data_IF_586880733292
#
_entry.id   IF_586880733292
#
_cell.length_a   1.000
_cell.length_b   1.000
_cell.length_c   1.000
_cell.angle_alpha   90.00
_cell.angle_beta   90.00
_cell.angle_gamma   90.00
#
_symmetry.space_group_name_H-M   'P 1'
#
loop_
_entity.id
_entity.type
_entity.pdbx_description
1 polymer ?
#
# COMPACT_ATOMS: atom_id res chain seq x y z
N UNK A 1 10.05 -12.80 72.49
CA UNK A 1 10.10 -11.75 72.88
C UNK A 1 9.02 -11.39 72.04
N UNK A 2 7.54 -11.01 72.56
CA UNK A 2 6.73 -9.79 72.41
C UNK A 2 6.57 -8.43 73.70
N UNK A 3 6.43 -7.85 72.16
CA UNK A 3 5.35 -6.94 72.42
C UNK A 3 5.76 -4.83 73.27
N UNK A 4 5.31 -3.94 72.82
CA UNK A 4 5.12 -2.44 73.10
C UNK A 4 6.56 -1.70 72.31
N UNK A 5 6.27 -0.27 72.20
CA UNK A 5 5.33 0.76 71.65
C UNK A 5 5.15 1.46 70.74
N UNK A 6 3.71 1.94 70.17
CA UNK A 6 2.79 3.08 70.37
C UNK A 6 3.22 3.99 69.47
N UNK A 7 2.47 4.95 68.68
CA UNK A 7 2.12 6.02 68.03
C UNK A 7 2.27 7.08 68.47
N UNK A 8 3.10 8.31 68.03
CA UNK A 8 1.95 9.62 68.00
C UNK A 8 3.07 10.52 67.80
N UNK A 9 3.19 11.25 66.77
CA UNK A 9 3.12 12.91 66.70
C UNK A 9 4.46 13.68 67.20
N UNK A 10 5.36 14.12 65.94
CA UNK A 10 5.04 15.43 65.55
C UNK A 10 5.30 15.97 64.62
N UNK A 11 5.42 17.00 63.65
CA UNK A 11 5.10 17.55 62.02
C UNK A 11 7.06 18.41 61.88
N UNK A 12 7.49 18.11 60.92
CA UNK A 12 8.35 18.94 60.03
C UNK A 12 7.93 18.74 58.45
N UNK A 13 7.43 19.87 57.90
CA UNK A 13 7.10 19.86 56.72
C UNK A 13 8.41 19.56 55.71
N UNK A 14 8.22 19.22 54.92
CA UNK A 14 8.94 19.51 53.19
C UNK A 14 7.71 19.38 52.32
N UNK A 15 7.40 20.26 51.46
CA UNK A 15 7.32 21.07 50.22
C UNK A 15 6.77 19.74 49.37
N UNK A 16 5.22 20.07 49.19
CA UNK A 16 4.78 19.57 47.98
C UNK A 16 5.21 20.18 46.08
N UNK A 17 5.93 19.83 46.28
CA UNK A 17 6.59 20.52 44.67
C UNK A 17 5.19 20.63 43.10
N UNK A 18 4.72 21.06 42.65
CA UNK A 18 4.01 20.47 41.94
C UNK A 18 3.94 19.39 41.03
N UNK A 19 3.13 18.80 41.20
CA UNK A 19 2.65 17.52 40.36
C UNK A 19 2.78 18.37 38.38
N UNK A 20 3.86 17.75 38.06
CA UNK A 20 3.99 18.35 36.71
C UNK A 20 2.63 18.17 35.86
N UNK A 21 1.71 18.38 35.25
CA UNK A 21 0.80 18.14 34.61
C UNK A 21 0.93 17.39 33.53
N UNK A 22 0.65 16.27 33.46
CA UNK A 22 0.42 15.27 32.74
C UNK A 22 0.52 15.77 31.14
N UNK A 23 0.80 14.68 30.15
CA UNK A 23 1.39 14.51 28.49
C UNK A 23 -0.40 14.94 28.11
N UNK A 24 -1.60 14.79 28.81
CA UNK A 24 -2.68 15.35 27.75
C UNK A 24 -2.64 16.38 26.95
N UNK A 25 -1.68 17.50 27.11
CA UNK A 25 -1.88 18.68 26.31
C UNK A 25 -1.22 18.16 25.34
N UNK A 26 -0.25 17.73 24.46
CA UNK A 26 0.16 17.13 23.69
C UNK A 26 -0.66 16.41 22.95
N UNK A 27 -1.53 15.08 23.00
CA UNK A 27 -1.97 14.35 22.38
C UNK A 27 -3.01 15.22 21.53
N UNK A 28 -3.74 15.91 21.95
CA UNK A 28 -4.46 16.87 21.70
C UNK A 28 -4.32 18.60 21.00
N UNK A 29 -2.82 18.57 21.13
CA UNK A 29 -2.57 19.63 20.45
C UNK A 29 -2.32 19.01 18.53
N UNK A 30 -1.80 17.68 18.58
CA UNK A 30 -1.81 16.94 17.00
C UNK A 30 -3.02 16.71 16.65
N UNK A 31 -4.14 16.27 17.70
CA UNK A 31 -5.62 16.00 16.47
C UNK A 31 -5.84 17.16 16.29
N UNK A 32 -5.67 18.20 17.32
CA UNK A 32 -6.68 19.93 16.52
C UNK A 32 -5.57 20.50 15.30
N UNK A 33 -4.14 20.12 15.24
CA UNK A 33 -3.29 20.25 13.99
C UNK A 33 -3.44 19.56 12.74
N UNK A 34 -3.64 18.02 12.97
CA UNK A 34 -4.11 17.52 12.02
C UNK A 34 -5.61 18.05 11.21
N UNK A 35 -6.74 18.27 12.05
CA UNK A 35 -7.89 18.53 11.74
C UNK A 35 -7.87 19.81 10.74
N UNK A 36 -7.31 21.02 11.84
CA UNK A 36 -6.71 22.01 10.83
C UNK A 36 -5.94 21.88 9.59
N UNK A 37 -4.81 20.71 9.27
CA UNK A 37 -4.04 20.95 7.94
C UNK A 37 -5.55 19.89 7.07
N UNK A 38 -5.99 19.12 7.34
CA UNK A 38 -7.25 18.60 6.63
C UNK A 38 -8.38 19.95 6.19
N UNK A 39 -8.78 20.39 7.20
CA UNK A 39 -9.62 21.81 6.34
C UNK A 39 -8.81 22.74 5.61
N UNK A 40 -7.68 23.29 6.06
CA UNK A 40 -6.47 23.79 4.87
C UNK A 40 -6.87 23.41 3.87
N UNK A 41 -6.68 22.13 3.53
CA UNK A 41 -6.72 21.28 2.13
C UNK A 41 -8.69 21.63 1.29
N UNK A 42 -9.64 21.92 2.07
CA UNK A 42 -10.71 21.99 1.99
C UNK A 42 -11.40 20.69 2.00
N UNK A 43 -11.15 19.95 3.66
CA UNK A 43 -11.93 18.84 3.71
C UNK A 43 -13.44 18.95 3.93
N UNK A 44 -14.55 18.80 3.10
CA UNK A 44 -15.81 18.19 3.63
C UNK A 44 -16.11 17.06 3.95
N UNK A 45 -17.14 16.84 4.93
CA UNK A 45 -17.29 15.34 5.19
C UNK A 45 -19.43 15.33 5.74
N UNK A 46 -19.29 13.90 5.56
CA UNK A 46 -21.45 14.30 5.62
C UNK A 46 -21.16 12.59 5.99
N UNK A 47 -21.91 12.65 7.72
CA UNK A 47 -22.28 11.79 8.05
C UNK A 47 -23.68 11.05 7.23
N UNK A 48 -23.63 9.45 7.21
CA UNK A 48 -24.77 8.57 6.56
C UNK A 48 -25.96 9.19 7.44
N UNK A 49 -26.88 9.93 7.00
CA UNK A 49 -28.13 9.71 8.01
C UNK A 49 -29.14 8.47 8.58
N UNK A 50 -28.56 7.31 8.10
CA UNK A 50 -29.21 6.27 8.34
C UNK A 50 -27.98 5.38 9.38
N UNK A 51 -26.69 5.66 9.74
CA UNK A 51 -26.14 4.96 10.04
C UNK A 51 -24.67 5.78 10.07
N UNK A 52 -24.51 6.50 11.28
CA UNK A 52 -23.33 7.60 11.79
C UNK A 52 -22.17 7.22 12.11
N UNK A 53 -22.20 5.62 11.97
CA UNK A 53 -20.80 4.46 11.96
C UNK A 53 -19.96 4.77 10.11
N UNK A 54 -21.33 5.48 9.17
CA UNK A 54 -20.76 5.89 8.33
C UNK A 54 -20.71 7.01 7.94
N UNK A 55 -19.44 7.49 6.87
CA UNK A 55 -19.71 9.29 6.38
C UNK A 55 -18.87 8.95 4.63
N UNK A 56 -19.32 10.10 4.07
CA UNK A 56 -18.79 10.22 2.46
C UNK A 56 -17.49 12.17 3.25
N UNK A 57 -16.27 11.64 3.23
CA UNK A 57 -15.33 12.91 2.84
C UNK A 57 -15.31 13.14 2.06
N UNK A 58 -15.09 14.20 1.23
CA UNK A 58 -14.72 14.84 -0.01
C UNK A 58 -13.92 15.90 0.16
N UNK A 59 -12.14 15.35 -0.45
CA UNK A 59 -11.49 16.35 -0.70
C UNK A 59 -10.79 16.67 -2.05
N UNK A 60 -10.03 17.35 -2.05
CA UNK A 60 -9.55 17.07 -3.88
C UNK A 60 -9.98 16.90 -5.21
N UNK A 61 -11.45 17.21 -5.09
CA UNK A 61 -12.01 16.85 -6.21
C UNK A 61 -12.66 15.22 -5.72
N UNK A 62 -11.93 14.33 -4.97
CA UNK A 62 -12.27 13.14 -4.32
C UNK A 62 -13.53 12.73 -3.56
N UNK A 63 -14.31 11.72 -3.79
CA UNK A 63 -14.67 11.21 -2.36
C UNK A 63 -14.41 10.24 -1.68
N UNK A 64 -14.49 10.10 -0.80
CA UNK A 64 -13.70 8.39 -0.18
C UNK A 64 -14.80 8.56 1.31
N UNK A 65 -15.68 6.95 1.10
CA UNK A 65 -16.00 6.66 2.45
C UNK A 65 -15.41 6.06 3.15
N UNK A 66 -15.69 6.62 4.27
CA UNK A 66 -15.34 6.21 6.12
C UNK A 66 -15.85 5.11 6.52
N UNK A 67 -15.81 4.03 7.19
CA UNK A 67 -16.45 3.34 7.83
C UNK A 67 -15.82 3.27 9.08
N UNK A 68 -16.61 3.47 10.49
CA UNK A 68 -16.07 3.44 12.04
C UNK A 68 -16.71 1.59 12.41
N UNK A 69 -15.64 1.30 12.80
CA UNK A 69 -16.15 0.34 13.92
C UNK A 69 -16.65 0.49 15.60
N UNK A 70 -16.35 1.92 15.91
CA UNK A 70 -16.42 2.49 16.79
C UNK A 70 -17.68 3.69 17.27
N UNK A 71 -18.43 3.43 16.61
CA UNK A 71 -19.59 4.62 16.76
C UNK A 71 -19.82 5.43 15.40
N UNK A 72 -20.20 6.63 16.03
CA UNK A 72 -19.87 7.47 14.96
C UNK A 72 -18.72 8.15 14.43
N UNK A 73 -18.97 8.36 12.82
CA UNK A 73 -17.18 9.29 12.37
C UNK A 73 -17.12 9.81 12.57
N UNK A 74 -15.85 10.22 13.36
CA UNK A 74 -15.57 11.46 13.94
C UNK A 74 -14.74 12.48 12.80
N UNK A 75 -14.74 13.69 13.34
CA UNK A 75 -14.29 14.85 12.45
C UNK A 75 -12.34 14.41 12.02
N UNK A 76 -12.43 14.16 13.46
CA UNK A 76 -10.43 13.36 13.41
C UNK A 76 -10.49 12.54 12.51
N UNK A 77 -11.34 11.35 12.34
CA UNK A 77 -11.28 9.98 11.28
C UNK A 77 -11.31 10.73 9.99
N UNK A 78 -12.12 11.54 9.84
CA UNK A 78 -11.85 12.32 8.55
C UNK A 78 -11.37 13.29 7.96
N UNK A 79 -10.59 13.59 9.19
CA UNK A 79 -9.32 14.73 8.57
C UNK A 79 -8.31 13.32 8.53
N UNK A 80 -8.02 12.31 9.25
CA UNK A 80 -6.84 11.32 8.65
C UNK A 80 -7.16 11.25 7.13
N UNK A 81 -8.43 11.01 7.04
CA UNK A 81 -8.73 10.03 6.00
C UNK A 81 -8.33 10.99 4.34
N UNK A 82 -8.63 12.73 5.09
CA UNK A 82 -7.81 13.54 4.04
C UNK A 82 -6.12 13.44 3.91
N UNK A 83 -5.92 13.12 4.79
CA UNK A 83 -4.25 13.55 4.65
C UNK A 83 -4.08 12.27 3.87
N UNK A 84 -4.73 11.16 4.15
CA UNK A 84 -4.10 10.07 3.32
C UNK A 84 -4.22 10.03 2.44
N UNK A 85 -5.36 10.61 1.75
CA UNK A 85 -5.73 11.18 0.49
C UNK A 85 -4.84 11.97 -0.21
N UNK A 86 -4.28 13.24 0.50
CA UNK A 86 -3.19 14.10 0.13
C UNK A 86 -2.03 13.37 -0.72
N UNK A 87 -1.66 12.13 0.49
CA UNK A 87 -0.32 11.34 0.23
C UNK A 87 -0.33 10.49 -1.46
N UNK A 88 -1.67 9.82 -1.11
CA UNK A 88 -2.33 9.43 -2.81
C UNK A 88 -2.45 9.73 -3.88
N UNK A 89 -2.54 11.00 -3.92
CA UNK A 89 -2.83 12.49 -4.93
C UNK A 89 -1.11 13.11 -5.33
N UNK A 90 -0.44 13.26 -4.21
CA UNK A 90 1.04 13.35 -4.31
C UNK A 90 2.11 12.44 -5.18
N UNK A 91 1.51 11.16 -5.35
CA UNK A 91 2.11 10.16 -5.68
C UNK A 91 2.41 9.93 -7.41
N UNK A 92 1.29 10.32 -7.54
CA UNK A 92 0.83 10.03 -9.38
C UNK A 92 0.68 11.81 -9.54
N UNK A 93 1.48 12.54 -10.21
CA UNK A 93 0.99 13.74 -10.83
C UNK A 93 0.50 13.78 -11.97
N UNK A 94 0.33 14.89 -13.28
CA UNK A 94 -0.32 15.05 -14.19
C UNK A 94 0.84 14.93 -15.22
N UNK A 95 1.84 14.71 -14.90
CA UNK A 95 3.16 14.59 -16.00
C UNK A 95 3.62 13.24 -16.19
N UNK A 96 2.71 12.32 -15.22
CA UNK A 96 2.53 10.46 -15.68
C UNK A 96 1.50 10.32 -16.42
N UNK A 97 1.24 10.41 -17.74
CA UNK A 97 -0.18 10.24 -18.74
C UNK A 97 0.07 9.31 -18.65
N UNK A 98 -1.97 8.53 -18.18
CA UNK A 98 -1.87 7.17 -18.14
C UNK A 98 -2.31 6.45 -17.06
N UNK A 99 -1.40 7.13 -16.09
CA UNK A 99 -1.87 6.69 -14.24
C UNK A 99 -2.97 7.56 -13.79
N UNK A 100 -3.39 7.05 -12.45
CA UNK A 100 -3.88 7.71 -11.65
C UNK A 100 -4.28 6.63 -10.29
N UNK A 101 -4.13 7.12 -9.04
CA UNK A 101 -4.13 6.35 -8.18
C UNK A 101 -5.61 7.53 -7.53
N UNK A 102 -6.25 6.37 -7.07
CA UNK A 102 -7.67 6.73 -6.60
C UNK A 102 -8.06 6.16 -5.26
N UNK A 103 -8.29 7.33 -3.75
CA UNK A 103 -8.21 6.38 -3.07
C UNK A 103 -10.08 6.11 -2.65
N UNK A 104 -10.42 5.11 -2.32
CA UNK A 104 -11.66 4.42 -1.97
C UNK A 104 -12.26 4.60 -0.79
N UNK A 105 -12.25 4.06 0.15
CA UNK A 105 -12.44 4.02 1.66
C UNK A 105 -11.42 3.88 2.39
N UNK A 106 -11.47 4.00 3.59
CA UNK A 106 -10.79 3.91 4.91
C UNK A 106 -11.82 3.35 5.80
N UNK A 107 -11.34 2.95 6.61
CA UNK A 107 -12.09 1.24 7.74
C UNK A 107 -11.13 2.03 9.07
N UNK A 108 -12.08 2.00 9.79
CA UNK A 108 -11.76 2.19 11.40
C UNK A 108 -11.60 1.75 12.28
N UNK A 109 -11.14 0.74 13.18
CA UNK A 109 -11.00 0.13 14.15
C UNK A 109 -9.90 0.17 15.21
N UNK A 110 -10.31 0.43 16.38
CA UNK A 110 -9.39 0.59 17.65
C UNK A 110 -8.25 -0.32 17.99
N UNK A 111 -8.77 -1.64 17.60
CA UNK A 111 -7.89 -2.91 17.95
C UNK A 111 -6.78 -3.33 17.19
N UNK A 112 -6.38 -2.56 16.12
CA UNK A 112 -6.14 -3.10 14.66
C UNK A 112 -5.02 -2.06 14.11
N UNK A 113 -4.48 -2.11 13.26
CA UNK A 113 -3.46 -1.71 11.96
C UNK A 113 -5.09 -0.77 11.00
N UNK A 114 -5.58 -0.01 10.67
CA UNK A 114 -6.39 0.82 10.40
C UNK A 114 -6.10 1.03 8.70
N UNK A 115 -7.01 -0.10 8.03
CA UNK A 115 -7.16 -0.25 6.54
C UNK A 115 -7.58 0.83 5.66
N UNK A 116 -6.65 1.05 4.07
CA UNK A 116 -7.56 2.17 3.16
C UNK A 116 -7.66 1.27 1.91
N UNK A 117 -8.53 1.60 1.04
CA UNK A 117 -8.21 0.94 -0.01
C UNK A 117 -7.65 2.06 -1.00
N UNK A 118 -7.03 1.34 -1.87
CA UNK A 118 -6.29 2.40 -3.16
C UNK A 118 -6.40 1.70 -4.28
N UNK A 119 -6.95 2.36 -5.60
CA UNK A 119 -7.12 1.87 -6.75
C UNK A 119 -6.03 2.29 -7.62
N UNK A 120 -5.12 1.55 -8.22
CA UNK A 120 -4.14 2.13 -9.37
C UNK A 120 -4.48 2.00 -10.49
N UNK A 121 -5.09 2.98 -11.12
CA UNK A 121 -6.01 3.15 -12.64
C UNK A 121 -4.68 3.11 -13.73
N UNK A 122 -4.60 2.80 -14.62
CA UNK A 122 -3.77 2.37 -15.80
C UNK A 122 -4.28 2.78 -17.01
N UNK A 123 -3.85 3.13 -18.24
CA UNK A 123 -4.44 2.94 -19.38
C UNK A 123 -3.76 1.41 -19.80
N UNK A 124 -4.93 0.97 -20.56
CA UNK A 124 -4.50 -0.30 -21.58
C UNK A 124 -3.30 -0.23 -22.25
N UNK A 125 -2.57 0.93 -22.97
CA UNK A 125 -1.23 0.73 -23.15
C UNK A 125 -0.28 1.34 -22.75
N UNK A 126 -0.09 0.93 -21.47
CA UNK A 126 0.96 1.55 -20.39
C UNK A 126 0.87 0.41 -19.10
N UNK A 127 2.22 0.35 -18.46
CA UNK A 127 2.63 -0.60 -17.25
C UNK A 127 2.12 0.37 -16.44
N UNK A 128 1.93 0.51 -15.38
CA UNK A 128 2.09 1.01 -13.70
C UNK A 128 3.45 1.08 -13.85
N UNK A 129 4.05 2.12 -12.89
CA UNK A 129 5.16 2.51 -12.65
C UNK A 129 5.97 1.89 -11.26
N UNK A 130 4.84 1.69 -10.53
CA UNK A 130 5.15 1.57 -8.96
C UNK A 130 4.62 -0.24 -8.70
N UNK A 131 5.06 -0.99 -7.98
CA UNK A 131 5.15 -1.85 -7.23
C UNK A 131 3.77 -2.18 -6.23
N UNK A 132 3.26 -3.37 -5.87
CA UNK A 132 2.34 -3.49 -4.88
C UNK A 132 3.09 -2.81 -3.56
N UNK A 133 4.02 -3.48 -3.39
CA UNK A 133 5.21 -3.43 -2.17
C UNK A 133 5.95 -1.79 -2.01
N UNK A 134 5.77 -1.08 -2.99
CA UNK A 134 6.52 0.12 -3.14
C UNK A 134 5.42 1.01 -2.77
N UNK A 135 3.95 1.01 -3.48
CA UNK A 135 3.23 1.98 -3.12
C UNK A 135 2.38 1.54 -1.48
N UNK A 136 2.96 0.25 -1.23
CA UNK A 136 2.34 0.13 0.53
C UNK A 136 3.55 0.88 1.35
N UNK A 137 4.86 1.02 1.21
CA UNK A 137 5.56 1.66 1.91
C UNK A 137 5.62 2.97 1.62
N UNK A 138 5.44 3.97 0.50
CA UNK A 138 4.68 4.97 0.54
C UNK A 138 3.14 5.74 0.95
N UNK A 139 2.61 4.71 0.94
CA UNK A 139 0.96 5.19 1.49
C UNK A 139 1.41 4.47 2.48
N UNK A 140 1.88 3.98 3.49
CA UNK A 140 1.62 3.64 4.85
C UNK A 140 2.33 4.84 5.76
N UNK A 141 1.18 5.14 6.88
CA UNK A 141 1.48 6.56 7.73
C UNK A 141 0.69 6.09 8.98
N UNK A 142 1.38 6.99 10.00
CA UNK A 142 0.80 7.19 11.53
C UNK A 142 0.58 8.55 11.41
N UNK A 143 -1.05 8.65 12.23
CA UNK A 143 -1.75 9.90 12.37
C UNK A 143 -1.92 9.54 13.72
N UNK A 144 -1.49 10.63 14.85
CA UNK A 144 -2.52 10.52 15.97
C UNK A 144 -2.17 9.40 16.96
N UNK A 145 -1.20 8.39 16.39
CA UNK A 145 -0.56 7.31 17.23
C UNK A 145 -1.40 5.89 16.73
N UNK A 146 -1.82 6.51 15.31
CA UNK A 146 -2.72 5.40 14.60
C UNK A 146 -2.41 5.15 12.98
N UNK A 147 -2.02 3.54 12.91
CA UNK A 147 -1.27 3.20 12.01
C UNK A 147 -2.28 2.53 10.59
N UNK A 148 -2.03 3.08 9.60
CA UNK A 148 -3.20 2.82 7.93
C UNK A 148 -1.64 2.40 7.12
N UNK A 149 -2.48 0.82 6.82
CA UNK A 149 -2.55 0.56 5.89
C UNK A 149 -3.01 0.32 4.48
N UNK A 150 -2.15 0.92 3.45
CA UNK A 150 -2.74 0.27 2.10
C UNK A 150 -3.02 -0.81 1.20
N UNK A 151 -4.48 -0.95 0.99
CA UNK A 151 -4.69 -2.24 0.31
C UNK A 151 -4.67 -1.66 -1.12
N UNK A 152 -3.48 -1.80 -2.22
CA UNK A 152 -3.97 -1.23 -3.17
C UNK A 152 -4.19 -2.38 -4.36
N UNK A 153 -5.13 -2.22 -5.27
CA UNK A 153 -5.34 -3.02 -6.62
C UNK A 153 -5.27 -2.11 -7.72
N UNK A 154 -4.53 -2.98 -8.60
CA UNK A 154 -4.43 -2.52 -10.18
C UNK A 154 -5.49 -2.38 -10.92
N UNK A 155 -6.41 -1.53 -11.83
CA UNK A 155 -7.27 -1.25 -12.74
C UNK A 155 -6.78 -0.99 -13.76
N UNK A 156 -7.06 -2.17 -14.74
CA UNK A 156 -6.73 -1.33 -16.48
C UNK A 156 -7.42 -0.91 -17.01
N UNK A 157 -7.76 0.59 -17.47
CA UNK A 157 -8.78 1.25 -18.36
C UNK A 157 -8.48 1.61 -19.08
N UNK A 158 -9.61 2.20 -20.00
CA UNK A 158 -9.56 3.32 -21.06
C UNK A 158 -9.51 4.15 -21.08
N UNK A 159 -8.33 5.19 -20.88
CA UNK A 159 -8.68 6.62 -20.58
C UNK A 159 -9.48 7.49 -21.56
N UNK A 160 -9.39 6.93 -22.89
CA UNK A 160 -10.06 7.60 -23.59
C UNK A 160 -11.28 7.31 -23.62
N UNK A 161 -12.21 6.28 -23.48
CA UNK A 161 -13.26 6.48 -22.65
C UNK A 161 -13.80 6.92 -21.71
N UNK A 162 -14.16 8.04 -21.64
CA UNK A 162 -14.17 8.70 -19.97
C UNK A 162 -15.30 8.05 -19.03
N UNK A 163 -15.22 6.56 -18.56
CA UNK A 163 -15.85 5.93 -17.95
C UNK A 163 -16.09 7.02 -16.66
N UNK A 164 -14.93 7.31 -16.16
CA UNK A 164 -14.94 7.78 -15.04
C UNK A 164 -15.45 8.97 -14.85
N UNK A 165 -16.03 9.90 -15.75
CA UNK A 165 -16.10 11.37 -15.74
C UNK A 165 -17.96 10.91 -16.02
N UNK A 166 -18.30 9.77 -16.74
CA UNK A 166 -19.58 9.85 -17.39
C UNK A 166 -20.36 9.38 -16.47
N UNK A 167 -20.02 8.16 -15.33
CA UNK A 167 -20.63 7.47 -14.06
C UNK A 167 -19.87 7.10 -12.45
N UNK A 168 -19.53 8.27 -12.18
CA UNK A 168 -18.99 7.89 -10.56
C UNK A 168 -19.43 7.17 -9.87
N UNK A 169 -20.84 7.22 -10.00
CA UNK A 169 -21.57 6.60 -8.62
C UNK A 169 -21.21 4.88 -9.14
N UNK A 170 -21.35 4.37 -10.53
CA UNK A 170 -21.07 3.37 -10.89
C UNK A 170 -19.16 2.44 -9.98
N UNK A 171 -18.34 3.68 -10.15
CA UNK A 171 -16.90 3.58 -9.95
C UNK A 171 -17.08 3.31 -8.47
N UNK A 172 -17.88 3.78 -7.71
CA UNK A 172 -18.15 3.40 -6.26
C UNK A 172 -19.19 2.20 -5.77
N UNK A 173 -19.49 1.87 -6.89
CA UNK A 173 -20.36 0.28 -6.47
C UNK A 173 -19.43 -0.99 -6.46
N UNK A 174 -19.21 -1.86 -4.98
CA UNK A 174 -18.28 -2.72 -4.33
C UNK A 174 -18.87 -4.01 -5.73
N UNK A 175 -19.65 -3.72 -6.28
CA UNK A 175 -19.98 -5.27 -6.91
C UNK A 175 -19.45 -5.41 -8.07
N UNK A 176 -18.66 -4.22 -8.83
CA UNK A 176 -18.44 -4.44 -10.51
C UNK A 176 -17.04 -4.55 -10.20
N UNK A 177 -16.77 -5.05 -9.22
CA UNK A 177 -14.69 -5.24 -9.58
C UNK A 177 -14.07 -6.34 -9.91
N UNK A 178 -13.12 -6.20 -11.29
CA UNK A 178 -12.38 -7.37 -11.53
C UNK A 178 -11.52 -7.72 -10.52
N UNK A 179 -11.50 -8.92 -10.61
CA UNK A 179 -10.00 -9.52 -9.77
C UNK A 179 -9.09 -10.02 -11.12
N UNK A 180 -7.83 -10.34 -11.00
CA UNK A 180 -6.79 -11.11 -9.93
C UNK A 180 -5.53 -11.15 -9.94
N UNK A 181 -4.70 -10.15 -10.87
CA UNK A 181 -3.55 -10.09 -11.38
C UNK A 181 -2.52 -9.02 -11.09
N UNK A 182 -1.61 -9.28 -10.48
CA UNK A 182 -0.37 -7.55 -10.69
C UNK A 182 0.13 -7.69 -11.98
N UNK A 183 0.36 -6.65 -12.28
CA UNK A 183 0.85 -6.30 -13.68
C UNK A 183 2.35 -5.94 -13.05
N UNK A 184 3.34 -6.50 -13.80
CA UNK A 184 4.89 -6.45 -13.99
C UNK A 184 5.15 -4.43 -14.27
N UNK A 185 5.92 -4.03 -13.54
CA UNK A 185 5.89 -2.59 -13.34
C UNK A 185 6.79 -2.21 -14.48
N UNK A 186 6.74 -1.23 -15.02
CA UNK A 186 7.61 -0.45 -16.52
C UNK A 186 7.74 0.83 -15.87
N UNK A 187 8.91 1.68 -15.58
CA UNK A 187 9.56 3.15 -15.68
C UNK A 187 11.21 2.75 -16.33
N UNK A 188 11.18 3.84 -16.95
CA UNK A 188 12.93 4.29 -17.07
C UNK A 188 13.60 2.96 -18.15
N UNK A 189 12.51 2.61 -19.01
CA UNK A 189 13.03 1.57 -19.59
C UNK A 189 13.25 -0.29 -19.00
N UNK A 190 13.12 -0.12 -17.69
CA UNK A 190 13.33 -0.99 -17.05
C UNK A 190 11.36 -1.92 -16.28
N UNK A 191 11.85 -3.53 -16.88
CA UNK A 191 10.79 -4.09 -15.63
C UNK A 191 10.99 -3.48 -14.30
N UNK A 192 10.45 -3.78 -13.05
CA UNK A 192 10.01 -3.29 -12.03
C UNK A 192 9.51 -4.42 -10.93
N UNK A 193 9.64 -5.94 -10.37
CA UNK A 193 9.12 -6.22 -9.28
C UNK A 193 9.37 -6.76 -8.78
N UNK A 194 8.59 -7.27 -7.25
CA UNK A 194 8.80 -7.93 -6.38
C UNK A 194 8.74 -9.42 -6.97
N UNK A 195 9.77 -10.02 -5.80
CA UNK A 195 10.59 -11.43 -5.87
C UNK A 195 9.67 -12.17 -5.00
N UNK A 196 8.92 -13.16 -5.72
CA UNK A 196 8.20 -13.86 -5.22
C UNK A 196 8.27 -15.20 -4.79
N UNK A 197 9.27 -15.43 -5.01
CA UNK A 197 9.77 -17.33 -4.97
C UNK A 197 11.44 -17.18 -5.08
N UNK A 198 11.86 -18.29 -4.84
CA UNK A 198 13.77 -18.26 -5.32
C UNK A 198 13.40 -20.10 -5.34
N UNK A 199 14.40 -20.43 -6.17
CA UNK A 199 14.83 -22.24 -6.58
C UNK A 199 16.22 -22.05 -6.77
N UNK A 200 16.79 -22.97 -6.32
CA UNK A 200 17.76 -22.86 -7.08
C UNK A 200 18.23 -24.12 -7.65
N UNK A 201 18.76 -24.91 -9.10
CA UNK A 201 18.97 -26.14 -9.43
C UNK A 201 20.03 -26.25 -9.21
N UNK A 202 20.82 -27.61 -8.10
CA UNK A 202 21.74 -28.32 -7.95
C UNK A 202 22.78 -28.58 -8.97
N UNK A 203 21.89 -29.00 -9.86
CA UNK A 203 22.63 -29.98 -10.97
C UNK A 203 23.56 -28.76 -11.94
N UNK A 204 22.86 -28.12 -12.33
CA UNK A 204 23.82 -26.70 -13.04
C UNK A 204 24.65 -25.27 -12.12
N UNK A 205 23.95 -25.60 -10.70
CA UNK A 205 24.52 -24.71 -10.26
C UNK A 205 24.15 -23.03 -10.52
N UNK A 206 22.32 -23.38 -10.50
CA UNK A 206 21.99 -22.10 -11.40
C UNK A 206 20.70 -21.40 -9.91
N UNK A 207 20.61 -20.35 -10.50
CA UNK A 207 19.21 -19.58 -9.10
C UNK A 207 18.21 -19.11 -9.94
N UNK A 208 17.09 -19.09 -9.83
CA UNK A 208 16.12 -18.84 -10.74
C UNK A 208 14.71 -17.58 -9.37
N UNK A 209 14.22 -16.80 -10.17
CA UNK A 209 13.33 -15.86 -9.13
C UNK A 209 12.25 -15.74 -9.59
N UNK A 210 11.57 -16.10 -8.94
CA UNK A 210 9.86 -15.66 -9.67
C UNK A 210 9.60 -14.56 -9.56
N UNK A 211 9.25 -13.79 -10.19
CA UNK A 211 8.64 -12.39 -10.12
C UNK A 211 7.06 -12.14 -9.79
N UNK A 212 6.64 -11.60 -9.29
CA UNK A 212 4.95 -11.28 -8.67
C UNK A 212 4.99 -10.49 -9.86
N UNK A 213 3.36 -10.86 -10.62
CA UNK A 213 3.11 -10.57 -11.48
C UNK A 213 3.63 -11.60 -12.94
N UNK A 214 3.12 -10.54 -14.01
CA UNK A 214 3.35 -11.17 -15.88
C UNK A 214 4.07 -10.06 -16.42
N UNK A 215 4.79 -10.73 -17.18
CA UNK A 215 5.53 -9.52 -18.66
C UNK A 215 3.98 -9.63 -19.43
N UNK A 216 3.91 -8.62 -19.67
CA UNK A 216 3.00 -7.97 -20.94
C UNK A 216 3.17 -8.81 -22.26
N UNK A 217 1.55 -8.75 -22.98
CA UNK A 217 1.74 -9.79 -23.92
C UNK A 217 2.52 -9.45 -25.30
N UNK A 218 3.09 -8.13 -25.35
CA UNK A 218 3.65 -7.64 -26.28
C UNK A 218 5.23 -8.49 -26.24
N UNK A 219 5.53 -8.25 -24.97
CA UNK A 219 7.05 -9.26 -24.76
C UNK A 219 6.62 -11.17 -24.79
N UNK A 220 5.75 -11.40 -24.87
CA UNK A 220 5.55 -12.89 -24.85
C UNK A 220 4.92 -13.29 -25.82
N UNK A 221 4.46 -12.75 -27.07
CA UNK A 221 3.90 -13.01 -28.58
C UNK A 221 2.75 -13.46 -28.06
N UNK A 222 1.88 -13.19 -27.05
CA UNK A 222 0.84 -14.19 -26.95
C UNK A 222 0.21 -13.56 -25.58
N UNK A 223 -1.33 -13.51 -25.24
CA UNK A 223 -2.08 -13.23 -23.79
C UNK A 223 -1.24 -14.46 -22.89
N UNK A 224 -0.95 -13.63 -21.71
CA UNK A 224 -0.79 -14.73 -20.60
C UNK A 224 -1.81 -15.25 -20.47
N UNK A 225 -1.54 -16.89 -19.68
CA UNK A 225 -3.05 -17.76 -19.09
C UNK A 225 -3.29 -17.92 -17.99
N UNK A 226 -4.04 -18.22 -16.94
CA UNK A 226 -4.43 -18.46 -15.80
C UNK A 226 -3.17 -19.77 -14.92
N UNK A 227 -2.60 -18.91 -14.25
CA UNK A 227 -1.46 -19.57 -13.51
C UNK A 227 0.24 -19.89 -13.92
N UNK A 228 -0.08 -18.66 -15.25
CA UNK A 228 1.28 -18.77 -15.79
C UNK A 228 2.37 -17.80 -14.57
N UNK A 229 3.67 -18.08 -15.00
CA UNK A 229 4.26 -17.86 -13.84
C UNK A 229 5.74 -17.20 -14.38
N UNK A 230 6.26 -16.36 -14.19
CA UNK A 230 7.77 -16.14 -14.62
C UNK A 230 8.83 -15.84 -14.05
N UNK A 231 9.69 -16.50 -14.30
CA UNK A 231 11.26 -16.99 -13.62
C UNK A 231 12.49 -15.79 -14.28
N UNK A 232 13.43 -15.12 -13.63
CA UNK A 232 14.10 -14.45 -14.13
C UNK A 232 15.38 -15.42 -13.36
N UNK A 233 15.74 -16.02 -14.92
CA UNK A 233 17.33 -17.28 -14.97
C UNK A 233 18.56 -16.63 -14.91
N UNK A 234 19.19 -16.70 -13.31
CA UNK A 234 20.14 -16.08 -13.51
C UNK A 234 21.52 -17.08 -13.68
N UNK A 235 21.65 -17.05 -14.87
CA UNK A 235 22.49 -18.48 -15.56
C UNK A 235 23.76 -18.35 -15.06
N UNK A 236 24.25 -19.89 -14.79
CA UNK A 236 25.64 -19.73 -13.63
C UNK A 236 26.02 -19.36 -12.28
N UNK A 237 24.80 -18.40 -11.89
CA UNK A 237 24.98 -17.77 -10.48
C UNK A 237 24.82 -18.69 -9.48
N UNK A 238 26.07 -19.25 -8.61
CA UNK A 238 26.21 -20.15 -7.75
C UNK A 238 25.85 -19.53 -6.07
N UNK A 239 25.78 -18.51 -5.86
CA UNK A 239 25.36 -17.51 -5.06
C UNK A 239 23.73 -16.81 -4.71
N UNK A 240 22.98 -17.00 -4.23
CA UNK A 240 21.82 -16.14 -4.44
C UNK A 240 22.09 -14.67 -4.39
N UNK A 241 21.68 -14.46 -4.84
CA UNK A 241 21.38 -12.56 -5.01
C UNK A 241 20.57 -11.56 -4.41
N UNK A 242 19.25 -12.90 -4.72
CA UNK A 242 18.00 -12.00 -4.40
C UNK A 242 17.18 -13.10 -3.10
N UNK A 243 16.48 -12.04 -2.76
CA UNK A 243 15.44 -12.82 -1.25
C UNK A 243 13.95 -12.85 -1.57
N UNK A 244 12.97 -13.52 -1.17
CA UNK A 244 11.38 -13.63 -1.29
C UNK A 244 11.54 -11.95 -0.71
N UNK A 245 10.81 -10.77 -1.45
CA UNK A 245 10.19 -9.53 -1.10
C UNK A 245 11.30 -8.69 -0.86
N UNK A 246 12.27 -9.11 -2.13
CA UNK A 246 13.07 -7.83 -2.58
C UNK A 246 12.55 -7.05 -4.27
N UNK A 247 12.50 -5.96 -4.53
CA UNK A 247 12.22 -5.24 -5.11
C UNK A 247 13.25 -5.29 -6.59
N UNK A 248 13.03 -5.86 -7.56
CA UNK A 248 14.23 -5.91 -8.60
C UNK A 248 13.48 -4.96 -9.90
N UNK A 249 15.34 -4.05 -10.19
CA UNK A 249 14.76 -4.07 -11.62
C UNK A 249 15.34 -4.82 -13.02
N UNK A 250 15.06 -5.17 -13.81
CA UNK A 250 15.65 -5.77 -14.87
C UNK A 250 15.13 -5.12 -16.21
N UNK A 251 15.95 -5.27 -17.29
CA UNK A 251 16.18 -5.50 -18.44
C UNK A 251 15.94 -6.96 -19.81
N UNK A 252 14.78 -7.00 -19.73
CA UNK A 252 14.33 -8.45 -20.44
C UNK A 252 15.17 -8.17 -21.44
N UNK A 253 16.25 -9.61 -22.22
CA UNK A 253 17.26 -9.50 -23.26
C UNK A 253 16.31 -10.92 -23.83
N UNK A 254 15.97 -11.96 -23.24
CA UNK A 254 15.22 -12.63 -24.14
C UNK A 254 13.91 -13.63 -22.77
N UNK A 255 12.72 -13.99 -23.50
CA UNK A 255 11.73 -14.30 -22.65
C UNK A 255 11.69 -16.35 -23.99
N UNK A 256 11.90 -16.92 -22.91
CA UNK A 256 11.82 -18.76 -23.45
C UNK A 256 10.20 -18.93 -23.59
N UNK A 257 9.78 -19.88 -24.16
CA UNK A 257 8.66 -20.62 -24.58
C UNK A 257 8.11 -20.89 -23.28
N UNK A 258 6.76 -21.15 -23.05
CA UNK A 258 6.03 -21.28 -21.69
C UNK A 258 5.88 -22.88 -22.03
N UNK A 259 6.23 -23.63 -20.71
CA UNK A 259 6.61 -25.23 -20.66
C UNK A 259 6.71 -25.31 -19.37
N UNK A 260 7.18 -26.65 -19.07
CA UNK A 260 6.99 -27.37 -17.48
C UNK A 260 8.66 -26.58 -17.89
N UNK A 261 8.98 -26.73 -16.49
CA UNK A 261 10.45 -26.43 -16.28
C UNK A 261 10.56 -27.59 -14.77
N UNK A 262 12.12 -27.79 -14.56
CA UNK A 262 12.33 -28.48 -13.68
C UNK A 262 11.81 -28.45 -11.86
N UNK A 263 11.91 -27.07 -12.49
CA UNK A 263 11.22 -26.06 -10.98
C UNK A 263 10.09 -25.36 -10.87
N UNK A 264 9.10 -25.68 -11.45
CA UNK A 264 7.80 -25.34 -11.94
C UNK A 264 7.17 -25.72 -13.21
N UNK A 265 5.89 -25.80 -13.02
CA UNK A 265 5.09 -25.80 -14.50
C UNK A 265 4.22 -24.24 -14.56
N UNK A 266 3.60 -24.55 -15.98
CA UNK A 266 3.33 -23.94 -16.31
C UNK A 266 4.61 -21.82 -17.07
N UNK A 267 5.55 -22.21 -16.63
CA UNK A 267 6.22 -21.01 -16.92
C UNK A 267 7.07 -20.78 -18.23
N UNK A 268 7.47 -19.34 -17.80
CA UNK A 268 8.94 -18.75 -18.85
C UNK A 268 9.57 -18.45 -18.22
N UNK A 269 11.01 -18.82 -18.47
CA UNK A 269 12.51 -18.42 -17.94
C UNK A 269 12.87 -17.52 -18.86
N UNK A 270 13.18 -16.26 -18.04
CA UNK A 270 13.54 -14.87 -18.72
C UNK A 270 15.30 -14.66 -18.38
N UNK A 271 15.74 -14.72 -19.35
CA UNK A 271 17.29 -13.90 -19.47
C UNK A 271 16.85 -12.37 -19.61
N UNK A 272 17.63 -11.41 -18.44
CA UNK A 272 18.34 -10.61 -18.70
C UNK A 272 19.47 -9.94 -18.61
N UNK A 273 19.28 -8.57 -19.48
CA UNK A 273 21.03 -8.21 -19.55
C UNK A 273 21.45 -7.55 -18.23
N UNK A 274 20.29 -6.67 -17.53
CA UNK A 274 20.56 -6.00 -16.15
C UNK A 274 19.94 -6.69 -15.60
N UNK A 275 20.02 -6.64 -13.94
CA UNK A 275 19.52 -7.06 -12.74
C UNK A 275 19.98 -6.69 -11.59
N UNK A 276 19.36 -5.67 -10.78
CA UNK A 276 19.89 -4.53 -9.99
C UNK A 276 18.72 -4.78 -8.69
N UNK A 277 18.69 -4.70 -7.62
CA UNK A 277 17.92 -4.31 -6.18
C UNK A 277 17.71 -3.54 -5.91
N UNK A 278 16.79 -3.10 -6.04
CA UNK A 278 16.34 -1.16 -5.92
C UNK A 278 15.68 -1.14 -4.48
N UNK A 279 14.79 -1.78 -4.09
CA UNK A 279 14.78 -2.35 -2.38
C UNK A 279 15.17 -3.62 -1.73
N UNK A 280 15.36 -3.89 -0.88
CA UNK A 280 15.94 -4.91 -0.17
C UNK A 280 14.60 -5.73 0.97
N UNK A 281 14.35 -6.56 0.96
CA UNK A 281 13.43 -7.07 2.03
C UNK A 281 13.84 -7.23 3.43
N UNK A 282 13.46 -6.13 4.43
CA UNK A 282 13.67 -6.69 5.60
C UNK A 282 13.68 -8.28 6.18
N UNK A 283 14.75 -8.70 6.68
CA UNK A 283 14.97 -9.63 7.72
C UNK A 283 14.04 -9.99 8.48
#
# INVERSE_FOLDING_TARGET
MRQVLLRLKDQSAAQEGPFETDDTNEWNSEEEETIARAMNLGMKFQLDPRSPSHALMSCMGCHVMLDSLNGPVTELEAAMACLLNEKVHALINERQKGHCLRMRSVFFDTYASHAFYVDYLYDRNVLPMYTQQELYRYLSDEFCGWCFEPHIRYIQENFDHDRFNVDQDEYYSLDSLPQKQNPVCFRENFYVADISDVYYNEERGEHYYRIDGLLPSSLLGAEPIPKENHWLADWGQKRQRFRIGDTVKFKVEKVYKRKDYNHTNNARDITFSQLEVIYRARA
#
